data_IF_444648617738
#
_entry.id   IF_444648617738
#
_cell.length_a   1.000
_cell.length_b   1.000
_cell.length_c   1.000
_cell.angle_alpha   90.00
_cell.angle_beta   90.00
_cell.angle_gamma   90.00
#
_symmetry.space_group_name_H-M   'P 1'
#
loop_
_entity.id
_entity.type
_entity.pdbx_description
1 polymer ?
#
# COMPACT_ATOMS: atom_id res chain seq x y z
N UNK A 1 -2.67 -25.57 23.04
CA UNK A 1 -3.92 -25.20 21.81
C UNK A 1 -4.38 -23.58 22.57
N UNK A 2 -4.59 -23.54 23.65
CA UNK A 2 -4.79 -21.92 24.22
C UNK A 2 -3.89 -20.71 23.67
N UNK A 3 -2.86 -21.36 24.04
CA UNK A 3 -1.42 -19.92 23.70
C UNK A 3 -1.58 -19.86 22.09
N UNK A 4 -1.76 -20.73 21.07
CA UNK A 4 -1.72 -20.48 19.96
C UNK A 4 -2.82 -19.73 18.84
N UNK A 5 -3.80 -19.76 19.74
CA UNK A 5 -5.07 -19.36 19.58
C UNK A 5 -5.15 -17.67 20.37
N UNK A 6 -4.40 -17.62 21.51
CA UNK A 6 -4.26 -16.09 21.86
C UNK A 6 -3.25 -15.34 20.61
N UNK A 7 -2.04 -16.24 20.35
CA UNK A 7 -1.48 -15.73 19.44
C UNK A 7 -1.88 -15.11 18.28
N UNK A 8 -2.77 -16.18 17.19
CA UNK A 8 -3.61 -16.02 16.38
C UNK A 8 -4.13 -14.58 16.44
N UNK A 9 -4.77 -14.42 17.66
CA UNK A 9 -5.62 -13.10 17.45
C UNK A 9 -4.60 -11.83 18.08
N UNK A 10 -2.97 -11.94 18.36
CA UNK A 10 -2.47 -10.70 18.26
C UNK A 10 -1.71 -10.49 17.42
N UNK A 11 -1.65 -11.80 16.08
CA UNK A 11 -0.78 -11.43 14.66
C UNK A 11 -1.43 -9.88 13.84
N UNK A 12 -2.59 -9.86 13.68
CA UNK A 12 -3.09 -8.39 13.06
C UNK A 12 -3.19 -6.99 13.46
N UNK A 13 -3.18 -7.71 15.20
CA UNK A 13 -2.59 -5.80 15.91
C UNK A 13 -1.03 -5.44 15.91
N UNK A 14 -0.30 -7.00 15.86
CA UNK A 14 1.15 -6.85 15.65
C UNK A 14 1.33 -5.78 14.13
N UNK A 15 0.44 -6.92 13.15
CA UNK A 15 0.67 -6.13 11.91
C UNK A 15 0.28 -4.94 11.66
N UNK A 16 -0.49 -4.51 12.43
CA UNK A 16 -1.42 -2.88 12.13
C UNK A 16 0.13 -2.22 12.68
N UNK A 17 0.63 -2.64 13.64
CA UNK A 17 1.37 -1.28 14.72
C UNK A 17 2.94 -1.51 13.50
N UNK A 18 2.85 -2.87 13.32
CA UNK A 18 4.16 -2.75 12.38
C UNK A 18 4.22 -1.69 11.00
N UNK A 19 3.06 -1.86 10.49
CA UNK A 19 2.53 -1.37 9.20
C UNK A 19 3.22 0.44 9.62
N UNK A 20 2.52 0.45 10.86
CA UNK A 20 2.28 1.86 11.00
C UNK A 20 3.50 2.67 11.40
N UNK A 21 4.37 1.93 12.30
CA UNK A 21 5.72 2.36 12.20
C UNK A 21 6.56 2.54 11.28
N UNK A 22 6.17 1.58 10.22
CA UNK A 22 6.83 1.97 8.75
C UNK A 22 6.58 3.04 7.43
N UNK A 23 5.06 3.16 8.33
CA UNK A 23 4.37 4.33 6.84
C UNK A 23 5.34 5.49 7.79
N UNK A 24 5.10 5.77 9.24
CA UNK A 24 6.00 6.77 10.13
C UNK A 24 7.43 6.80 9.74
N UNK A 25 7.91 5.89 9.74
CA UNK A 25 9.29 5.81 9.47
C UNK A 25 9.72 6.49 8.03
N UNK A 26 9.13 6.00 7.26
CA UNK A 26 9.49 6.01 5.97
C UNK A 26 8.95 7.78 5.46
N UNK A 27 7.96 8.35 5.86
CA UNK A 27 7.74 9.43 5.91
C UNK A 27 8.61 10.64 6.21
N UNK A 28 8.90 10.02 7.99
CA UNK A 28 9.97 10.73 8.08
C UNK A 28 11.51 10.36 7.64
N UNK A 29 12.19 9.52 7.18
CA UNK A 29 13.20 9.19 6.29
C UNK A 29 13.08 10.77 4.82
N UNK A 30 11.83 9.80 4.05
CA UNK A 30 11.66 10.80 2.95
C UNK A 30 11.93 12.06 3.13
N UNK A 31 10.96 12.63 4.14
CA UNK A 31 10.85 14.28 4.72
C UNK A 31 12.36 14.86 5.01
N UNK A 32 13.29 14.06 5.74
CA UNK A 32 14.93 14.21 5.77
C UNK A 32 15.39 14.06 4.30
N UNK A 33 15.21 13.37 3.14
CA UNK A 33 16.06 13.11 2.00
C UNK A 33 15.72 14.20 1.37
N UNK A 34 14.64 14.56 0.79
CA UNK A 34 13.77 16.27 0.19
C UNK A 34 14.11 16.79 0.59
N UNK A 35 14.42 17.11 2.10
CA UNK A 35 14.69 18.52 2.53
C UNK A 35 16.57 18.74 2.24
N UNK A 36 17.69 17.83 2.06
CA UNK A 36 18.92 17.50 1.66
C UNK A 36 18.72 17.68 0.15
N UNK A 37 18.05 18.53 -0.25
CA UNK A 37 18.04 18.45 -2.03
C UNK A 37 17.47 17.17 -2.21
N UNK A 38 18.11 16.09 -2.69
CA UNK A 38 17.12 14.93 -3.04
C UNK A 38 16.13 15.16 -4.19
N UNK A 39 16.27 14.65 -5.19
CA UNK A 39 15.16 14.89 -5.92
C UNK A 39 13.85 13.47 -6.18
N UNK A 40 12.89 13.84 -6.09
CA UNK A 40 11.38 13.18 -5.64
C UNK A 40 11.18 12.24 -6.59
N UNK A 41 11.61 11.60 -7.78
CA UNK A 41 12.00 11.15 -9.09
C UNK A 41 12.47 9.83 -7.98
N UNK A 42 13.84 10.26 -7.88
CA UNK A 42 14.57 9.54 -6.93
C UNK A 42 14.33 8.76 -6.12
N UNK A 43 13.65 9.14 -5.43
CA UNK A 43 12.80 8.81 -3.67
C UNK A 43 12.23 7.36 -4.53
N UNK A 44 11.27 8.06 -5.40
CA UNK A 44 10.15 7.05 -5.94
C UNK A 44 10.63 5.75 -6.60
N UNK A 45 12.03 6.00 -7.28
CA UNK A 45 12.46 4.53 -7.96
C UNK A 45 13.32 3.68 -6.93
N UNK A 46 13.67 4.43 -6.37
CA UNK A 46 13.79 4.16 -4.90
C UNK A 46 13.40 2.61 -3.72
N UNK A 47 12.00 3.24 -3.60
CA UNK A 47 11.33 2.70 -2.74
C UNK A 47 10.30 1.40 -3.73
N UNK A 48 9.68 1.86 -5.61
CA UNK A 48 9.57 1.04 -5.83
C UNK A 48 10.74 -0.47 -6.40
N UNK A 49 12.24 -0.01 -6.71
CA UNK A 49 13.07 -0.98 -6.75
C UNK A 49 13.05 -1.78 -5.46
N UNK A 50 13.21 -1.19 -3.74
CA UNK A 50 13.16 -1.89 -2.97
C UNK A 50 11.55 -2.87 -2.87
N UNK A 51 10.75 -1.87 -3.17
CA UNK A 51 9.60 -3.29 -3.42
C UNK A 51 9.42 -4.42 -4.28
N UNK A 52 10.36 -4.05 -5.06
CA UNK A 52 10.60 -5.71 -6.27
C UNK A 52 11.66 -6.33 -6.08
N UNK A 53 12.52 -5.55 -5.07
CA UNK A 53 13.66 -6.46 -4.74
C UNK A 53 12.99 -7.53 -3.32
N UNK A 54 12.18 -7.27 -2.56
CA UNK A 54 11.31 -7.50 -1.38
C UNK A 54 10.56 -8.97 -2.09
N UNK A 55 9.36 -8.23 -2.63
CA UNK A 55 8.68 -9.50 -3.52
C UNK A 55 9.28 -10.31 -4.74
N UNK A 56 10.66 -10.38 -4.98
CA UNK A 56 11.44 -10.70 -5.98
C UNK A 56 11.42 -12.41 -5.22
N UNK A 57 12.49 -12.40 -4.63
CA UNK A 57 12.57 -13.82 -3.79
C UNK A 57 11.39 -14.70 -3.19
N UNK A 58 10.37 -14.07 -3.37
CA UNK A 58 8.98 -15.14 -2.46
C UNK A 58 8.37 -15.18 -3.94
N UNK A 59 8.49 -14.23 -5.04
CA UNK A 59 7.75 -14.80 -6.61
C UNK A 59 8.87 -16.17 -6.80
N UNK A 60 9.82 -15.85 -6.65
CA UNK A 60 10.88 -17.10 -7.13
C UNK A 60 10.66 -18.52 -6.51
N UNK A 61 10.41 -18.17 -5.13
CA UNK A 61 10.28 -19.77 -4.46
C UNK A 61 8.65 -19.97 -4.20
N UNK A 62 7.54 -19.25 -4.80
CA UNK A 62 6.11 -19.84 -4.93
C UNK A 62 5.64 -19.54 -6.46
N UNK A 63 6.78 -19.84 -7.13
CA UNK A 63 6.49 -19.74 -8.91
C UNK A 63 5.66 -20.95 -8.97
N UNK A 64 4.11 -20.90 -8.88
CA UNK A 64 3.07 -21.50 -9.68
C UNK A 64 3.22 -21.42 -10.92
N UNK A 65 3.37 -22.61 -11.63
CA UNK A 65 3.53 -23.06 -12.94
C UNK A 65 2.31 -22.36 -14.03
N UNK A 66 1.14 -22.05 -13.16
CA UNK A 66 0.12 -22.13 -14.17
C UNK A 66 -0.22 -20.60 -13.94
N UNK A 67 0.15 -19.33 -13.80
CA UNK A 67 -0.47 -18.22 -14.25
C UNK A 67 -0.71 -17.50 -15.37
N UNK A 68 -1.28 -17.83 -16.24
CA UNK A 68 -1.45 -17.43 -17.94
C UNK A 68 -1.55 -15.69 -18.09
N UNK A 69 -0.39 -15.43 -18.37
CA UNK A 69 -0.30 -13.92 -18.30
C UNK A 69 -1.08 -13.63 -19.69
N UNK A 70 -2.47 -13.14 -19.83
CA UNK A 70 -3.34 -12.39 -20.54
C UNK A 70 -2.89 -11.12 -20.98
N UNK A 71 -3.15 -10.64 -22.30
CA UNK A 71 -3.08 -9.60 -22.90
C UNK A 71 -3.64 -8.34 -21.99
N UNK A 72 -4.90 -8.49 -21.68
CA UNK A 72 -5.62 -8.00 -20.69
C UNK A 72 -4.99 -7.61 -19.09
N UNK A 73 -4.36 -8.60 -18.58
CA UNK A 73 -4.37 -8.57 -17.60
C UNK A 73 -3.17 -7.59 -17.37
N UNK A 74 -1.76 -7.42 -18.50
CA UNK A 74 -0.80 -7.23 -18.68
C UNK A 74 -1.08 -5.58 -18.69
N UNK A 75 -2.14 -5.05 -19.73
CA UNK A 75 -2.90 -3.38 -19.63
C UNK A 75 -3.35 -3.25 -18.61
N UNK A 76 -4.02 -3.77 -17.48
CA UNK A 76 -4.53 -3.41 -16.09
C UNK A 76 -3.48 -3.70 -15.25
N UNK A 77 -2.66 -3.94 -15.11
CA UNK A 77 -1.26 -3.91 -14.00
C UNK A 77 -0.85 -3.04 -14.40
N UNK A 78 -0.76 -2.71 -16.04
CA UNK A 78 0.41 -0.99 -16.47
C UNK A 78 0.09 -0.44 -16.23
N UNK A 79 -1.78 0.11 -16.26
CA UNK A 79 -2.33 0.95 -15.98
C UNK A 79 -2.50 1.51 -14.12
N UNK A 80 -2.68 0.27 -13.03
CA UNK A 80 -2.39 0.36 -12.43
C UNK A 80 -1.09 0.93 -11.17
N UNK A 81 0.17 0.21 -12.26
CA UNK A 81 1.29 0.85 -11.62
C UNK A 81 1.55 2.06 -12.21
N UNK A 82 0.99 2.68 -13.10
CA UNK A 82 0.91 3.95 -13.85
C UNK A 82 0.43 5.35 -12.75
N UNK A 83 -0.96 4.36 -12.32
CA UNK A 83 -2.03 5.27 -11.24
C UNK A 83 -1.03 5.47 -10.05
N UNK A 84 -0.21 4.18 -9.70
CA UNK A 84 0.60 4.15 -8.56
C UNK A 84 1.64 5.40 -8.32
N UNK A 85 2.24 5.14 -9.64
CA UNK A 85 3.39 6.31 -9.80
C UNK A 85 2.71 7.21 -9.55
N UNK A 86 2.03 7.89 -10.22
CA UNK A 86 1.72 9.22 -10.40
C UNK A 86 1.15 9.84 -8.86
N UNK A 87 0.62 9.04 -8.12
CA UNK A 87 0.12 9.21 -6.97
C UNK A 87 1.19 9.61 -5.95
N UNK A 88 2.27 8.47 -6.09
CA UNK A 88 3.32 8.03 -5.15
C UNK A 88 4.07 9.64 -5.74
N UNK A 89 4.22 10.36 -6.76
CA UNK A 89 4.87 11.54 -7.07
C UNK A 89 4.56 12.82 -6.26
N UNK A 90 2.75 12.77 -6.98
CA UNK A 90 2.16 13.82 -6.03
C UNK A 90 2.28 13.83 -4.31
N UNK A 91 2.55 12.29 -3.23
CA UNK A 91 2.74 12.27 -2.13
C UNK A 91 3.62 12.97 -1.81
N UNK A 92 4.86 12.40 -2.66
CA UNK A 92 6.23 13.13 -2.64
C UNK A 92 6.15 14.08 -2.44
N UNK A 93 5.50 15.29 -3.48
CA UNK A 93 5.55 16.46 -3.37
C UNK A 93 4.50 17.39 -2.26
N UNK A 94 3.60 16.30 -1.82
CA UNK A 94 3.27 16.99 -0.84
C UNK A 94 3.63 16.81 0.32
N UNK A 95 4.44 15.80 0.80
CA UNK A 95 5.32 15.89 1.83
C UNK A 95 6.27 16.81 1.78
N UNK A 96 6.55 17.39 0.71
CA UNK A 96 7.68 18.08 0.55
C UNK A 96 7.73 19.55 1.56
N UNK A 97 6.40 19.66 1.19
CA UNK A 97 5.48 21.26 1.47
C UNK A 97 4.88 20.77 3.24
N UNK A 98 4.38 19.47 3.53
CA UNK A 98 3.52 19.18 4.67
C UNK A 98 4.47 18.45 5.40
N UNK A 99 4.38 18.30 6.62
CA UNK A 99 4.94 18.08 8.21
C UNK A 99 4.85 16.12 7.88
N UNK A 100 5.43 15.30 8.24
CA UNK A 100 5.45 13.55 8.08
C UNK A 100 3.77 13.15 9.10
N UNK A 101 4.09 14.25 10.19
CA UNK A 101 2.25 13.89 11.01
C UNK A 101 1.26 14.33 10.52
N UNK A 102 1.14 15.47 9.12
CA UNK A 102 0.33 15.39 8.31
C UNK A 102 -0.20 14.02 7.75
N UNK A 103 1.00 13.92 6.87
CA UNK A 103 1.35 12.69 6.12
C UNK A 103 0.19 11.58 7.35
N UNK A 104 1.04 11.07 8.31
CA UNK A 104 0.26 10.11 8.97
C UNK A 104 -1.09 10.19 9.61
N UNK A 105 -1.87 11.72 9.64
CA UNK A 105 -3.09 12.09 9.80
C UNK A 105 -4.39 11.58 8.62
N UNK A 106 -3.40 12.10 7.48
CA UNK A 106 -4.08 11.72 6.10
C UNK A 106 -4.27 10.36 5.68
N UNK A 107 -3.76 9.12 6.58
CA UNK A 107 -3.68 7.89 6.23
C UNK A 107 -5.03 7.70 7.30
N UNK A 108 -5.55 8.07 8.06
CA UNK A 108 -6.33 7.85 9.09
C UNK A 108 -7.58 8.40 8.46
N UNK A 109 -7.72 8.91 7.42
CA UNK A 109 -8.54 9.00 6.56
C UNK A 109 -8.79 8.45 5.33
N UNK A 110 -7.88 7.24 4.79
CA UNK A 110 -7.75 6.07 3.96
C UNK A 110 -9.19 5.80 3.81
N UNK A 111 -10.48 4.54 5.19
CA UNK A 111 -11.39 3.96 4.61
C UNK A 111 -12.37 5.05 4.51
N UNK A 112 -12.16 6.51 5.07
CA UNK A 112 -13.59 7.00 4.46
C UNK A 112 -13.48 7.50 3.44
N UNK A 113 -12.59 7.79 2.97
CA UNK A 113 -12.20 8.26 0.99
C UNK A 113 -12.88 6.75 -0.12
N UNK A 114 -11.93 5.46 0.89
CA UNK A 114 -12.21 3.93 0.17
C UNK A 114 -13.88 4.01 -0.02
N UNK A 115 -14.72 4.42 1.32
CA UNK A 115 -15.82 4.48 1.51
C UNK A 115 -16.68 5.10 0.50
N UNK A 116 -15.67 5.94 0.26
CA UNK A 116 -16.75 7.31 -0.79
C UNK A 116 -16.53 6.90 -2.06
N UNK A 117 -15.33 6.31 -2.36
CA UNK A 117 -15.31 6.13 -3.72
C UNK A 117 -16.29 4.43 -4.23
N UNK A 118 -15.99 4.07 -3.26
CA UNK A 118 -17.33 2.56 -3.44
C UNK A 118 -18.51 3.08 -3.58
N UNK A 119 -19.23 3.69 -2.69
CA UNK A 119 -20.30 4.42 -2.98
C UNK A 119 -20.62 4.96 -4.15
N UNK A 120 -19.94 6.39 -4.50
CA UNK A 120 -19.62 6.60 -5.85
C UNK A 120 -19.91 5.61 -7.01
N UNK A 121 -19.02 4.67 -7.36
CA UNK A 121 -19.09 3.66 -8.30
C UNK A 121 -19.96 3.20 -8.14
N UNK A 122 -20.92 2.99 -7.10
CA UNK A 122 -21.56 1.41 -6.71
C UNK A 122 -21.23 0.67 -7.18
N UNK A 123 -19.85 0.11 -6.40
CA UNK A 123 -19.57 -1.23 -5.95
C UNK A 123 -20.55 -2.02 -4.85
N UNK A 124 -21.04 -1.06 -4.10
CA UNK A 124 -22.07 -1.88 -2.98
C UNK A 124 -22.67 -2.97 -3.33
N UNK A 125 -22.60 -4.11 -4.49
CA UNK A 125 -23.14 -5.21 -4.71
C UNK A 125 -21.74 -6.18 -3.89
N UNK A 126 -20.85 -5.86 -4.64
CA UNK A 126 -19.47 -6.56 -4.40
C UNK A 126 -19.51 -6.60 -3.06
N UNK A 127 -19.07 -5.93 -2.13
CA UNK A 127 -19.10 -5.20 -0.58
C UNK A 127 -20.14 -5.94 -0.31
N UNK A 128 -21.87 -5.99 -0.52
CA UNK A 128 -22.41 -6.89 -0.04
C UNK A 128 -22.42 -8.36 -0.04
N UNK A 129 -22.17 -8.63 -0.76
CA UNK A 129 -21.12 -10.03 -1.48
C UNK A 129 -20.22 -10.54 -0.33
N UNK A 130 -19.21 -9.89 0.26
CA UNK A 130 -18.48 -10.29 1.37
C UNK A 130 -18.87 -10.00 2.29
N UNK A 131 -19.90 -9.31 2.63
CA UNK A 131 -20.70 -9.19 4.33
C UNK A 131 -21.57 -10.17 4.67
N UNK A 132 -22.05 -10.59 3.21
CA UNK A 132 -22.97 -12.23 3.32
C UNK A 132 -21.69 -13.51 3.79
N UNK A 133 -20.93 -13.46 3.46
CA UNK A 133 -19.67 -14.67 3.67
C UNK A 133 -19.50 -15.42 5.03
N UNK A 134 -19.73 -13.59 5.84
CA UNK A 134 -19.53 -13.98 7.47
C UNK A 134 -20.86 -14.29 8.26
N UNK A 135 -22.03 -14.46 7.58
CA UNK A 135 -23.40 -14.74 8.15
C UNK A 135 -23.53 -16.36 7.29
#
# INVERSE_FOLDING_TARGET
>A
MALASWLQNAIPFVAMVTVECTDVGLSVISKAALTKGMNKFVSVVYYNALGTLILLPYFLFRRNKGASLTWSLIWRFFLLGLIGSSGQIIYFTGLKFSSPTLSSAMANLIPIYTFLLAVIFRLNKTLKACLDIDD
#
